data_IF_134659335427
#
_entry.id   IF_134659335427
#
_cell.length_a   1.000
_cell.length_b   1.000
_cell.length_c   1.000
_cell.angle_alpha   90.00
_cell.angle_beta   90.00
_cell.angle_gamma   90.00
#
_symmetry.space_group_name_H-M   'P 1'
#
loop_
_entity.id
_entity.type
_entity.pdbx_description
1 polymer ?
#
# COMPACT_ATOMS: atom_id res chain seq x y z
N UNK A 1 1.82 11.08 -9.43
CA UNK A 1 1.48 10.31 -8.63
C UNK A 1 2.76 10.20 -8.00
N UNK A 2 3.42 11.23 -6.67
CA UNK A 2 5.26 10.95 -6.89
C UNK A 2 5.28 9.71 -5.68
N UNK A 3 4.46 9.26 -5.15
CA UNK A 3 4.42 7.72 -4.58
C UNK A 3 4.64 6.59 -5.11
N UNK A 4 4.23 6.58 -6.84
CA UNK A 4 4.29 5.53 -7.98
C UNK A 4 5.60 5.75 -8.42
N UNK A 5 6.51 6.54 -8.01
CA UNK A 5 8.01 6.90 -8.34
C UNK A 5 8.92 6.02 -7.89
N UNK A 6 8.60 5.48 -6.76
CA UNK A 6 9.42 4.18 -6.08
C UNK A 6 9.17 2.90 -6.66
N UNK A 7 10.18 2.43 -6.97
CA UNK A 7 10.22 1.07 -7.26
C UNK A 7 9.73 -0.01 -6.68
N UNK A 8 9.26 -0.14 -5.37
CA UNK A 8 8.10 -0.15 -4.62
C UNK A 8 7.52 0.40 -3.86
N UNK A 9 6.06 0.02 -3.66
CA UNK A 9 4.97 0.61 -2.28
C UNK A 9 4.29 0.07 -2.36
N UNK A 10 4.13 -0.05 -0.74
CA UNK A 10 3.84 -0.83 0.49
C UNK A 10 2.44 -0.65 1.11
N UNK A 11 1.45 -1.04 0.51
CA UNK A 11 0.06 -0.44 1.11
C UNK A 11 -0.21 -1.48 1.75
N UNK A 12 -0.41 -0.35 3.15
CA UNK A 12 -0.89 -0.83 4.61
C UNK A 12 -1.95 -0.47 5.40
N UNK A 13 -2.57 -1.04 6.46
CA UNK A 13 -3.51 -0.05 7.28
C UNK A 13 -4.03 -1.53 7.91
N UNK A 14 -5.22 -1.33 8.68
CA UNK A 14 -6.08 -2.38 9.24
C UNK A 14 -6.73 -3.22 8.72
N UNK A 15 -7.57 -3.86 9.05
CA UNK A 15 -8.37 -5.16 8.15
C UNK A 15 -9.38 -4.76 7.88
N UNK A 16 -10.01 -4.91 7.02
CA UNK A 16 -11.00 -4.48 6.35
C UNK A 16 -11.41 -3.10 5.70
N UNK A 17 -10.53 -2.30 5.74
CA UNK A 17 -10.30 -1.10 4.97
C UNK A 17 -10.57 -0.41 3.85
N UNK A 18 -9.71 -1.95 3.10
CA UNK A 18 -9.98 -1.92 1.27
C UNK A 18 -7.86 -1.60 1.05
N UNK A 19 -7.67 -2.54 1.79
CA UNK A 19 -6.00 -2.16 0.99
C UNK A 19 -6.00 -2.65 -0.25
N UNK A 20 -6.34 -4.36 -0.43
CA UNK A 20 -6.24 -4.89 -1.57
C UNK A 20 -7.27 -3.85 -2.68
N UNK A 21 -8.28 -3.53 -2.65
CA UNK A 21 -8.81 -2.76 -3.58
C UNK A 21 -7.48 -1.56 -4.24
N UNK A 22 -7.13 -0.40 -2.94
CA UNK A 22 -6.45 1.04 -2.90
C UNK A 22 -5.14 -0.03 -3.77
N UNK A 23 -4.57 -1.10 -3.34
CA UNK A 23 -3.29 -1.39 -4.15
C UNK A 23 -3.82 -1.80 -5.55
N UNK A 24 -4.67 -2.84 -5.68
CA UNK A 24 -5.48 -2.81 -7.13
C UNK A 24 -5.49 -1.49 -7.84
N UNK A 25 -6.01 -0.46 -7.62
CA UNK A 25 -5.83 1.07 -8.37
C UNK A 25 -4.76 1.77 -8.58
N UNK A 26 -4.29 1.36 -7.06
CA UNK A 26 -2.40 2.00 -7.86
C UNK A 26 -1.56 1.21 -8.74
N UNK A 27 -1.99 -0.15 -9.35
CA UNK A 27 -1.21 -0.56 -9.97
C UNK A 27 -1.62 0.05 -11.42
N UNK A 28 -3.19 -0.46 -11.72
CA UNK A 28 -4.04 0.64 -12.44
C UNK A 28 -2.98 1.54 -13.02
N UNK A 29 -3.48 2.80 -11.87
CA UNK A 29 -3.04 4.04 -12.19
C UNK A 29 -1.28 4.04 -12.75
N UNK A 30 -0.57 3.14 -12.03
CA UNK A 30 0.68 3.07 -12.77
C UNK A 30 1.23 2.18 -13.92
N UNK A 31 0.61 1.39 -14.49
CA UNK A 31 0.41 0.58 -15.55
C UNK A 31 -0.16 1.41 -16.98
N UNK A 32 -1.38 2.61 -16.52
CA UNK A 32 -1.38 3.63 -17.43
C UNK A 32 -0.66 4.83 -17.85
N UNK A 33 0.25 4.97 -16.95
CA UNK A 33 1.92 5.74 -16.74
C UNK A 33 2.66 5.03 -18.11
N UNK A 34 2.54 3.99 -18.11
CA UNK A 34 3.37 2.84 -19.09
C UNK A 34 4.34 2.22 -18.21
N UNK A 35 4.03 1.97 -16.96
CA UNK A 35 5.05 1.07 -16.27
C UNK A 35 4.25 -0.49 -16.14
N UNK A 36 5.59 -0.99 -16.34
CA UNK A 36 5.39 -2.45 -16.18
C UNK A 36 5.32 -3.14 -14.39
N UNK A 37 3.91 -3.15 -14.05
CA UNK A 37 3.74 -3.42 -12.82
C UNK A 37 3.68 -4.95 -12.15
N UNK A 38 3.76 -4.86 -11.25
CA UNK A 38 3.59 -6.61 -10.30
C UNK A 38 2.59 -6.10 -9.08
N UNK A 39 1.55 -6.63 -8.75
CA UNK A 39 1.26 -6.63 -7.11
C UNK A 39 1.82 -8.29 -6.46
N UNK A 40 2.47 -8.03 -5.46
CA UNK A 40 2.26 -8.95 -4.89
C UNK A 40 1.55 -9.00 -3.94
N UNK A 41 0.85 -10.08 -3.35
CA UNK A 41 -0.12 -10.48 -2.04
C UNK A 41 0.44 -10.84 -1.05
N UNK A 42 0.74 -10.51 0.17
CA UNK A 42 0.68 -11.29 1.37
C UNK A 42 -0.54 -11.59 2.36
N UNK A 43 -0.37 -12.81 2.87
CA UNK A 43 -1.73 -13.31 3.46
C UNK A 43 -2.62 -13.94 3.26
N UNK A 44 -2.38 -14.88 2.03
CA UNK A 44 -3.08 -15.99 1.37
C UNK A 44 -4.63 -16.07 0.21
N UNK A 45 -4.73 -14.73 0.61
CA UNK A 45 -6.51 -14.29 0.08
C UNK A 45 -6.06 -13.56 -1.58
N UNK A 46 -5.97 -14.85 -2.72
CA UNK A 46 -5.56 -13.91 -4.08
C UNK A 46 -6.70 -12.71 -4.46
N UNK A 47 -7.55 -11.87 -3.64
CA UNK A 47 -7.99 -10.84 -4.02
C UNK A 47 -7.62 -10.16 -4.84
N UNK A 48 -6.23 -9.62 -4.72
CA UNK A 48 -5.87 -8.58 -6.10
C UNK A 48 -6.06 -9.27 -7.51
N UNK A 49 -5.70 -10.33 -7.19
CA UNK A 49 -5.72 -11.20 -8.47
C UNK A 49 -7.08 -11.17 -9.10
N UNK A 50 -7.87 -11.39 -8.75
CA UNK A 50 -9.55 -11.37 -8.66
C UNK A 50 -9.72 -9.92 -9.34
N UNK A 51 -9.38 -8.48 -8.78
CA UNK A 51 -9.42 -7.09 -9.10
C UNK A 51 -8.78 -7.16 -10.24
N UNK A 52 -7.91 -7.82 -10.49
CA UNK A 52 -6.76 -7.22 -11.85
C UNK A 52 -7.28 -8.27 -12.83
N UNK A 53 -7.87 -8.84 -12.58
CA UNK A 53 -8.04 -10.32 -13.82
C UNK A 53 -8.20 -9.35 -15.07
N UNK A 54 -7.86 -9.88 -16.24
CA UNK A 54 -7.64 -9.17 -17.92
C UNK A 54 -7.09 -7.91 -18.17
N UNK A 55 -6.57 -7.35 -17.22
CA UNK A 55 -5.78 -6.38 -17.45
C UNK A 55 -4.32 -6.68 -17.78
N UNK A 56 -3.87 -7.48 -17.68
CA UNK A 56 -2.37 -7.63 -18.03
C UNK A 56 -1.40 -7.10 -16.84
N UNK A 57 -1.78 -6.82 -15.89
CA UNK A 57 -1.17 -6.60 -14.51
C UNK A 57 -0.70 -7.56 -13.78
N UNK A 58 0.70 -8.36 -13.28
CA UNK A 58 1.42 -9.62 -12.98
C UNK A 58 0.89 -9.41 -11.33
N UNK A 59 0.19 -10.19 -11.10
CA UNK A 59 -0.23 -10.88 -9.41
C UNK A 59 0.59 -11.79 -9.41
N UNK A 60 1.42 -11.81 -7.32
CA UNK A 60 1.84 -12.75 -7.73
C UNK A 60 1.45 -13.48 -5.72
N UNK A 61 1.27 -14.08 -5.42
CA UNK A 61 0.88 -14.31 -4.40
C UNK A 61 2.26 -15.58 -3.48
N UNK A 62 3.27 -14.79 -2.58
CA UNK A 62 4.34 -15.29 -2.20
C UNK A 62 4.30 -16.43 -1.81
N UNK A 63 4.90 -17.42 -1.85
CA UNK A 63 4.92 -18.73 -1.10
C UNK A 63 6.06 -18.55 -1.03
N UNK A 64 6.54 -18.91 0.44
CA UNK A 64 7.48 -18.50 0.91
C UNK A 64 8.50 -19.69 1.02
N UNK A 65 8.02 -20.77 0.73
CA UNK A 65 8.97 -21.84 0.50
C UNK A 65 9.61 -22.33 -0.88
N UNK A 66 8.80 -22.16 -1.90
CA UNK A 66 9.49 -21.60 -3.08
C UNK A 66 10.23 -20.22 -3.31
N UNK A 67 9.81 -19.07 -2.65
CA UNK A 67 11.12 -18.17 -2.51
C UNK A 67 12.44 -18.45 -1.86
N UNK A 68 12.17 -19.36 -0.62
CA UNK A 68 13.44 -19.44 -0.52
C UNK A 68 14.04 -20.89 -1.38
N UNK A 69 13.50 -21.67 -2.10
CA UNK A 69 14.27 -22.14 -3.02
C UNK A 69 14.76 -21.74 -4.11
N UNK A 70 14.18 -20.78 -4.66
CA UNK A 70 14.55 -19.92 -5.64
C UNK A 70 16.04 -18.96 -5.46
N UNK A 71 16.12 -18.09 -3.61
CA UNK A 71 17.54 -17.38 -3.23
C UNK A 71 18.64 -18.40 -2.94
N UNK A 72 18.41 -19.83 -2.20
CA UNK A 72 19.11 -20.48 -2.10
C UNK A 72 19.84 -21.09 -3.65
N UNK A 73 19.46 -21.43 -5.02
CA UNK A 73 20.26 -21.76 -5.96
C UNK A 73 20.76 -20.22 -6.54
N UNK A 74 20.39 -19.36 -5.77
CA UNK A 74 21.58 -17.89 -6.36
C UNK A 74 22.65 -17.98 -5.38
N UNK A 75 22.59 -18.64 -4.42
CA UNK A 75 24.07 -18.43 -3.51
C UNK A 75 24.31 -20.01 -3.32
N UNK A 76 24.05 -21.10 -3.97
CA UNK A 76 24.79 -22.41 -3.68
C UNK A 76 24.22 -23.40 -5.30
N UNK A 77 25.81 -23.86 -5.54
CA UNK A 77 25.13 -24.93 -6.47
C UNK A 77 23.83 -25.48 -6.26
N UNK A 78 23.24 -25.68 -7.58
CA UNK A 78 21.59 -26.07 -7.86
C UNK A 78 21.51 -27.78 -6.53
N UNK A 79 22.64 -28.85 -7.08
CA UNK A 79 22.41 -29.88 -6.55
C UNK A 79 22.89 -29.66 -5.03
N UNK A 80 23.30 -28.76 -4.12
CA UNK A 80 23.28 -29.02 -2.75
C UNK A 80 21.85 -27.92 -2.33
N UNK A 81 21.65 -26.78 -2.84
CA UNK A 81 20.41 -26.15 -2.82
C UNK A 81 19.07 -27.58 -2.77
N UNK A 82 19.29 -28.80 -3.67
CA UNK A 82 18.15 -29.01 -4.11
C UNK A 82 18.25 -30.62 -2.49
N UNK A 83 19.42 -30.57 -2.16
CA UNK A 83 19.73 -31.23 -0.97
C UNK A 83 19.51 -31.04 0.42
N UNK A 84 19.85 -29.66 0.39
CA UNK A 84 19.12 -28.90 1.45
C UNK A 84 17.66 -28.41 1.88
N UNK A 85 17.01 -28.17 0.94
CA UNK A 85 15.37 -28.05 0.74
C UNK A 85 14.46 -29.51 0.74
N UNK A 86 15.51 -30.57 0.33
CA UNK A 86 14.47 -32.18 0.65
C UNK A 86 14.67 -32.20 1.48
N UNK A 87 15.96 -32.19 3.00
CA UNK A 87 15.72 -32.40 3.82
C UNK A 87 14.43 -31.72 5.04
N UNK A 88 13.52 -30.76 4.18
CA UNK A 88 12.85 -29.80 5.30
C UNK A 88 13.31 -29.59 6.40
N UNK A 89 14.29 -29.26 6.83
CA UNK A 89 14.90 -29.16 8.48
C UNK A 89 15.31 -27.70 8.05
N UNK A 90 15.86 -27.05 6.97
CA UNK A 90 16.43 -25.86 6.77
C UNK A 90 14.98 -24.93 6.28
N UNK A 91 14.41 -25.35 5.65
CA UNK A 91 13.06 -24.62 5.42
C UNK A 91 12.07 -24.69 6.99
N UNK A 92 12.06 -25.65 7.60
CA UNK A 92 11.68 -25.71 8.95
C UNK A 92 12.30 -24.76 10.16
N UNK A 93 13.50 -24.54 10.08
CA UNK A 93 14.51 -23.66 10.65
C UNK A 93 13.93 -22.39 10.34
N UNK A 94 13.58 -21.79 8.80
CA UNK A 94 13.81 -20.31 8.66
C UNK A 94 12.24 -20.33 8.84
N UNK A 95 11.12 -21.37 8.31
CA UNK A 95 9.84 -20.91 8.85
C UNK A 95 9.29 -20.86 10.61
N UNK A 96 10.00 -21.16 11.24
CA UNK A 96 10.44 -21.26 12.96
C UNK A 96 11.09 -20.22 13.28
N UNK A 97 11.34 -19.46 12.37
CA UNK A 97 12.36 -18.59 13.21
C UNK A 97 11.31 -17.59 12.99
N UNK A 98 11.89 -16.46 14.19
CA UNK A 98 10.83 -15.00 13.93
C UNK A 98 10.79 -13.96 13.20
N UNK A 99 10.37 -13.87 12.33
CA UNK A 99 10.24 -13.18 10.83
C UNK A 99 11.13 -13.65 9.69
N UNK A 100 11.22 -14.91 9.89
CA UNK A 100 11.60 -16.12 8.74
C UNK A 100 11.23 -15.78 7.57
N UNK A 101 9.97 -15.92 7.49
CA UNK A 101 8.99 -15.94 6.53
C UNK A 101 8.84 -14.88 6.29
N UNK A 102 8.56 -13.84 7.07
CA UNK A 102 8.33 -12.18 6.31
C UNK A 102 9.82 -11.57 5.78
N UNK A 103 10.90 -12.26 6.18
CA UNK A 103 12.24 -11.61 5.36
C UNK A 103 12.61 -12.59 3.89
N UNK A 104 11.80 -13.54 3.89
CA UNK A 104 12.11 -14.27 2.40
C UNK A 104 10.77 -13.84 1.67
N UNK A 105 9.84 -13.22 2.51
CA UNK A 105 8.60 -12.87 1.16
C UNK A 105 9.37 -11.71 0.54
N UNK A 106 9.57 -10.92 1.90
CA UNK A 106 10.20 -9.35 1.30
C UNK A 106 11.34 -9.21 0.51
N UNK A 107 12.16 -10.16 0.61
CA UNK A 107 12.93 -10.82 -0.49
C UNK A 107 12.77 -11.08 -1.80
N UNK A 108 11.84 -11.82 -1.95
CA UNK A 108 11.04 -12.21 -3.54
C UNK A 108 10.70 -10.77 -4.10
N UNK A 109 9.95 -9.94 -3.30
CA UNK A 109 9.06 -8.56 -3.88
C UNK A 109 10.34 -7.95 -4.30
N UNK A 110 11.50 -7.63 -3.29
CA UNK A 110 12.61 -6.85 -3.71
C UNK A 110 12.81 -7.24 -4.52
N UNK A 111 13.05 -8.75 -4.78
CA UNK A 111 14.10 -9.75 -6.31
C UNK A 111 13.16 -8.37 -7.35
N UNK A 112 12.22 -9.11 -7.42
CA UNK A 112 10.97 -8.36 -8.69
C UNK A 112 11.76 -6.97 -8.82
N UNK A 113 12.06 -5.87 -8.35
CA UNK A 113 12.57 -4.40 -8.93
C UNK A 113 14.05 -4.61 -9.32
N UNK A 114 14.75 -5.92 -8.89
CA UNK A 114 16.37 -6.04 -9.15
C UNK A 114 16.68 -6.00 -10.39
N UNK A 115 17.49 -5.10 -11.16
CA UNK A 115 18.29 -5.58 -12.96
C UNK A 115 18.29 -6.92 -13.11
N UNK A 116 19.11 -7.61 -11.39
CA UNK A 116 19.57 -9.17 -11.92
C UNK A 116 18.06 -9.45 -11.23
N UNK A 117 17.43 -10.58 -12.00
CA UNK A 117 16.38 -10.99 -11.50
C UNK A 117 16.93 -12.58 -10.93
N UNK A 118 16.12 -13.17 -10.16
CA UNK A 118 16.68 -14.66 -9.82
C UNK A 118 16.60 -15.38 -11.09
N UNK A 119 14.97 -15.68 -11.94
CA UNK A 119 14.76 -16.23 -13.04
C UNK A 119 15.34 -15.53 -14.07
N UNK A 120 16.33 -16.77 -14.66
CA UNK A 120 17.31 -16.08 -15.97
C UNK A 120 16.46 -15.21 -17.03
N UNK A 121 16.84 -14.30 -17.30
CA UNK A 121 16.19 -13.63 -18.66
C UNK A 121 14.96 -12.71 -18.25
N UNK A 122 14.52 -13.41 -17.04
CA UNK A 122 13.21 -12.35 -16.73
C UNK A 122 13.03 -11.00 -16.79
N UNK A 123 12.69 -9.86 -17.45
CA UNK A 123 13.07 -8.08 -16.82
C UNK A 123 12.81 -8.27 -15.77
N UNK A 124 12.91 -6.96 -14.97
CA UNK A 124 12.96 -6.27 -13.84
C UNK A 124 11.46 -5.57 -13.93
N UNK A 125 10.52 -5.65 -13.16
CA UNK A 125 9.14 -4.67 -12.90
C UNK A 125 9.49 -2.85 -12.59
N UNK A 126 9.11 -1.77 -13.38
CA UNK A 126 9.15 -0.77 -12.42
C UNK A 126 8.82 -0.15 -11.50
N UNK A 127 7.61 -1.03 -11.16
CA UNK A 127 6.98 -0.56 -9.83
C UNK A 127 6.08 -1.96 -9.18
N UNK A 128 7.01 -2.35 -8.17
CA UNK A 128 5.76 -3.70 -7.51
C UNK A 128 5.41 -3.20 -6.33
N UNK A 129 3.75 -3.31 -6.43
CA UNK A 129 3.30 -3.02 -5.42
C UNK A 129 2.71 -4.10 -4.21
N UNK A 130 3.12 -3.73 -3.24
CA UNK A 130 3.02 -4.75 -2.08
C UNK A 130 1.69 -4.40 -1.38
N UNK A 131 0.68 -5.43 -1.41
CA UNK A 131 -0.45 -5.42 -0.66
C UNK A 131 -0.60 -6.21 0.63
N UNK A 132 -0.27 -5.61 2.03
CA UNK A 132 0.96 -6.06 3.19
C UNK A 132 -0.67 -6.37 4.34
N UNK A 133 -0.30 -7.32 5.00
CA UNK A 133 -1.92 -8.09 5.63
C UNK A 133 -2.03 -6.54 6.31
N UNK A 134 -2.75 -7.00 7.96
CA UNK A 134 -3.57 -5.93 8.71
C UNK A 134 -2.56 -5.54 9.17
N UNK A 135 -2.49 -4.34 9.95
CA UNK A 135 -1.31 -3.56 10.22
C UNK A 135 -0.91 -4.23 11.58
N UNK A 136 -0.50 -4.51 12.23
CA UNK A 136 0.15 -5.63 13.30
C UNK A 136 1.23 -6.82 12.37
N UNK A 137 0.84 -7.56 11.38
CA UNK A 137 1.76 -7.97 10.79
C UNK A 137 2.41 -7.57 9.67
N UNK A 138 1.43 -6.37 8.58
CA UNK A 138 2.50 -5.61 8.21
C UNK A 138 3.75 -4.92 8.83
N UNK A 139 3.89 -4.32 9.97
CA UNK A 139 4.72 -3.51 10.72
C UNK A 139 5.74 -4.71 10.90
N UNK A 140 5.65 -5.92 11.58
CA UNK A 140 6.31 -6.85 11.81
C UNK A 140 7.06 -7.48 10.50
N UNK A 141 6.19 -7.50 8.64
CA UNK A 141 7.17 -8.08 7.84
C UNK A 141 8.02 -6.97 7.48
N UNK A 142 7.94 -5.21 7.59
CA UNK A 142 8.46 -4.45 7.50
C UNK A 142 10.02 -4.55 8.21
N UNK A 143 9.67 -5.23 10.04
CA UNK A 143 10.98 -5.06 10.55
C UNK A 143 11.64 -5.97 10.40
N UNK A 144 11.62 -7.21 10.03
CA UNK A 144 11.76 -8.48 9.68
C UNK A 144 13.25 -8.20 9.51
N UNK A 145 13.25 -7.75 7.66
CA UNK A 145 14.82 -7.57 7.43
C UNK A 145 15.90 -7.00 8.25
N UNK A 146 15.39 -5.98 9.22
CA UNK A 146 16.66 -5.26 10.07
C UNK A 146 16.40 -6.24 11.39
N UNK A 147 15.69 -6.94 11.66
CA UNK A 147 15.43 -7.79 12.92
C UNK A 147 16.79 -8.98 12.86
N UNK A 148 16.47 -9.67 11.03
CA UNK A 148 17.45 -10.36 10.69
C UNK A 148 19.06 -9.71 10.57
N UNK A 149 18.97 -8.54 9.82
CA UNK A 149 20.16 -7.89 9.73
C UNK A 149 21.05 -8.17 10.64
N UNK A 150 20.32 -7.39 12.06
CA UNK A 150 20.92 -7.13 13.31
C UNK A 150 21.41 -8.61 14.10
N UNK A 151 20.48 -9.95 13.70
CA UNK A 151 21.07 -10.93 14.61
C UNK A 151 22.06 -12.01 13.49
N UNK A 152 21.80 -12.02 12.44
CA UNK A 152 22.69 -12.53 11.15
C UNK A 152 24.11 -11.64 10.76
N UNK A 153 24.60 -11.21 11.97
CA UNK A 153 25.35 -9.91 11.56
C UNK A 153 26.99 -10.39 10.08
N UNK A 154 26.74 -11.71 9.99
CA UNK A 154 28.01 -12.02 9.03
C UNK A 154 26.79 -13.53 7.64
N UNK A 155 27.75 -13.26 6.83
CA UNK A 155 26.92 -14.72 6.00
C UNK A 155 25.98 -13.85 4.83
N UNK A 156 25.57 -14.88 3.87
CA UNK A 156 24.60 -14.57 2.48
C UNK A 156 23.04 -13.80 3.45
N UNK A 157 22.51 -14.67 4.33
CA UNK A 157 21.28 -14.29 5.03
C UNK A 157 21.86 -12.69 5.59
N UNK A 158 22.34 -12.53 6.03
CA UNK A 158 22.95 -11.07 6.82
C UNK A 158 22.79 -10.17 5.92
N UNK A 159 23.62 -10.49 5.01
CA UNK A 159 23.85 -9.46 3.59
C UNK A 159 22.59 -8.98 3.22
N UNK A 160 22.11 -10.33 2.86
CA UNK A 160 20.36 -10.00 2.23
C UNK A 160 19.47 -9.41 2.69
N UNK A 161 19.71 -9.57 4.60
CA UNK A 161 18.70 -8.65 5.39
C UNK A 161 19.01 -7.65 5.04
N UNK A 162 20.68 -7.36 5.30
CA UNK A 162 20.44 -6.03 4.96
C UNK A 162 20.36 -5.09 4.01
N UNK A 163 20.60 -5.87 2.76
CA UNK A 163 19.84 -5.31 1.34
C UNK A 163 18.60 -4.66 1.49
N UNK A 164 17.96 -5.70 1.82
CA UNK A 164 16.63 -5.70 1.28
C UNK A 164 15.84 -4.52 2.49
N UNK A 165 16.47 -4.31 4.10
CA UNK A 165 16.82 -3.97 4.87
C UNK A 165 16.32 -1.66 4.68
N UNK A 166 17.97 -1.52 3.86
CA UNK A 166 18.35 -0.58 3.76
C UNK A 166 17.33 -0.13 2.25
N UNK A 167 16.61 -0.87 1.02
CA UNK A 167 15.99 -0.53 0.41
C UNK A 167 14.78 -0.47 0.71
N UNK A 168 14.31 -0.98 1.44
CA UNK A 168 13.04 -0.65 2.23
C UNK A 168 13.19 1.08 2.70
N UNK A 169 13.76 1.34 3.59
CA UNK A 169 14.29 2.60 4.10
C UNK A 169 14.38 3.92 3.21
N UNK A 170 15.01 3.24 1.87
CA UNK A 170 15.42 4.77 1.00
C UNK A 170 14.60 4.55 -0.27
N UNK A 171 14.41 2.97 -0.75
CA UNK A 171 13.59 3.01 -2.35
C UNK A 171 11.96 2.92 -2.30
N UNK A 172 11.91 2.20 -0.95
CA UNK A 172 10.16 1.77 -0.77
C UNK A 172 9.30 3.09 -0.49
N UNK A 173 8.25 3.07 -1.12
CA UNK A 173 7.20 3.99 -0.89
C UNK A 173 6.00 3.54 0.25
N UNK A 174 5.02 4.04 1.21
CA UNK A 174 3.84 3.74 2.00
C UNK A 174 2.97 4.22 1.99
N UNK A 175 1.85 3.55 1.83
CA UNK A 175 0.42 3.83 1.68
C UNK A 175 -0.18 3.54 2.94
N UNK A 176 -0.75 4.28 3.00
CA UNK A 176 -1.78 3.50 4.56
C UNK A 176 -3.23 4.11 4.02
N UNK A 177 -4.10 2.50 4.54
CA UNK A 177 -5.19 2.69 3.73
C UNK A 177 -5.96 2.79 5.50
N UNK A 178 -6.97 3.59 5.32
CA UNK A 178 -7.92 3.72 6.51
C UNK A 178 -9.37 4.28 6.06
N UNK A 179 -10.08 4.02 7.40
CA UNK A 179 -11.81 4.42 7.00
C UNK A 179 -11.91 5.92 7.98
N UNK A 180 -12.61 6.57 7.44
CA UNK A 180 -12.67 7.95 8.71
C UNK A 180 -13.87 7.41 9.92
N UNK A 181 -13.43 6.73 10.56
CA UNK A 181 -13.36 5.96 11.67
C UNK A 181 -12.86 6.50 13.27
N UNK A 182 -13.30 6.24 14.45
CA UNK A 182 -12.17 6.43 15.54
C UNK A 182 -11.35 5.85 15.60
N UNK A 183 -11.86 3.91 15.55
CA UNK A 183 -10.24 3.33 15.48
C UNK A 183 -9.94 3.31 14.29
N UNK A 184 -10.06 3.53 12.98
CA UNK A 184 -8.85 3.10 11.80
C UNK A 184 -8.68 4.52 12.27
N UNK A 185 -8.86 5.37 12.22
CA UNK A 185 -7.98 6.58 12.14
C UNK A 185 -6.77 6.82 13.53
N UNK A 186 -7.26 6.11 14.51
CA UNK A 186 -6.14 6.28 15.41
C UNK A 186 -5.73 5.17 15.47
N UNK A 187 -5.52 3.93 15.21
CA UNK A 187 -4.73 2.97 14.42
C UNK A 187 -2.98 3.38 13.36
N UNK A 188 -4.35 4.22 12.49
CA UNK A 188 -2.91 4.81 11.37
C UNK A 188 -2.14 6.09 12.24
N UNK A 189 -2.66 6.20 12.70
CA UNK A 189 -2.27 7.73 13.65
C UNK A 189 -0.85 7.05 14.33
N UNK A 190 -0.95 5.89 15.12
CA UNK A 190 -0.39 4.94 15.60
C UNK A 190 1.02 4.00 14.98
N UNK A 191 0.55 3.57 13.63
CA UNK A 191 0.43 2.76 12.75
C UNK A 191 1.94 3.66 11.69
N UNK A 192 1.47 5.13 11.87
CA UNK A 192 2.65 5.98 10.73
C UNK A 192 4.07 5.71 11.62
N UNK A 193 4.32 6.15 12.94
CA UNK A 193 5.16 5.72 13.68
C UNK A 193 6.24 4.53 13.79
N UNK A 194 5.79 3.52 12.92
CA UNK A 194 6.35 2.21 13.08
C UNK A 194 6.69 2.21 11.54
N UNK A 195 6.42 3.53 10.69
CA UNK A 195 7.26 3.10 9.43
C UNK A 195 8.42 4.25 8.88
N UNK A 196 9.22 3.87 7.77
CA UNK A 196 10.20 4.70 7.61
C UNK A 196 9.89 6.09 7.20
N UNK A 197 8.51 5.94 6.19
CA UNK A 197 7.89 7.14 5.85
C UNK A 197 6.64 7.12 5.71
N UNK A 198 5.51 8.17 5.16
CA UNK A 198 4.22 8.27 4.67
C UNK A 198 4.28 9.09 3.07
N UNK A 199 4.22 8.14 2.39
CA UNK A 199 3.73 9.10 1.06
C UNK A 199 2.49 9.04 1.18
N UNK A 200 1.79 8.72 0.90
CA UNK A 200 0.21 8.57 1.09
C UNK A 200 -0.85 8.41 1.99
N UNK A 201 -2.11 8.87 2.80
CA UNK A 201 -2.83 8.29 3.40
C UNK A 201 -4.13 8.23 2.55
N UNK A 202 -4.58 7.17 2.14
CA UNK A 202 -5.96 6.87 1.51
C UNK A 202 -7.44 6.43 2.84
N UNK A 203 -7.77 7.99 3.05
CA UNK A 203 -9.18 7.54 3.85
C UNK A 203 -10.88 7.09 2.83
N UNK A 204 -10.54 5.93 2.78
CA UNK A 204 -11.46 4.90 1.62
C UNK A 204 -12.88 5.09 2.41
N UNK A 205 -13.58 4.67 1.36
CA UNK A 205 -15.32 4.79 1.72
C UNK A 205 -15.70 5.44 2.46
N UNK A 206 -15.79 6.89 2.07
CA UNK A 206 -16.33 8.31 2.54
C UNK A 206 -17.61 8.26 2.06
N UNK A 207 -18.95 7.98 2.70
CA UNK A 207 -20.37 8.65 2.17
C UNK A 207 -20.54 10.08 1.73
N UNK A 208 -20.82 10.02 0.86
CA UNK A 208 -21.34 11.37 0.12
C UNK A 208 -22.43 12.06 1.15
N UNK A 209 -22.26 13.17 1.00
CA UNK A 209 -23.11 14.18 1.89
C UNK A 209 -24.34 14.51 1.24
N UNK A 210 -25.59 13.60 1.36
CA UNK A 210 -26.73 13.95 0.45
C UNK A 210 -27.69 15.38 1.10
N UNK A 211 -27.46 15.30 2.45
CA UNK A 211 -28.72 16.61 3.14
C UNK A 211 -27.52 17.95 3.28
N UNK A 212 -28.21 18.79 3.36
CA UNK A 212 -28.02 20.53 4.13
C UNK A 212 -28.08 20.18 5.46
N UNK A 213 -27.91 21.15 6.20
CA UNK A 213 -28.28 21.49 7.22
C UNK A 213 -29.99 21.78 7.89
N UNK A 214 -30.37 22.56 6.55
CA UNK A 214 -31.94 22.86 6.73
C UNK A 214 -32.96 21.47 6.28
N UNK A 215 -32.65 20.49 5.40
CA UNK A 215 -32.98 19.04 5.44
C UNK A 215 -33.05 18.39 6.49
N UNK A 216 -31.83 18.33 7.31
CA UNK A 216 -31.76 17.27 8.32
C UNK A 216 -32.86 18.18 9.47
N UNK A 217 -32.80 19.37 9.87
CA UNK A 217 -34.34 20.24 10.71
C UNK A 217 -35.59 19.33 10.45
N UNK A 218 -36.07 19.25 8.66
CA UNK A 218 -37.33 19.25 8.55
C UNK A 218 -37.24 17.61 8.62
N UNK A 219 -36.05 17.02 8.34
CA UNK A 219 -36.61 15.48 8.79
C UNK A 219 -36.65 15.06 10.07
N UNK A 220 -35.72 15.59 11.13
CA UNK A 220 -36.00 15.38 12.17
C UNK A 220 -37.82 15.78 12.69
N UNK A 221 -38.39 16.69 11.99
CA UNK A 221 -39.69 16.78 12.61
C UNK A 221 -40.87 15.41 11.75
N UNK A 222 -40.11 15.35 10.82
CA UNK A 222 -41.03 14.49 10.03
C UNK A 222 -40.85 12.72 10.64
N UNK A 223 -42.15 11.93 10.56
CA UNK A 223 -42.06 10.66 10.64
C UNK A 223 -42.02 9.38 9.69
N UNK A 224 -41.27 8.37 10.43
CA UNK A 224 -41.40 7.08 9.31
C UNK A 224 -39.96 6.78 9.08
N UNK A 225 -40.00 5.77 8.73
CA UNK A 225 -38.53 4.90 8.13
C UNK A 225 -37.42 5.69 7.61
N UNK A 226 -37.96 6.36 6.13
CA UNK A 226 -37.21 6.75 5.63
C UNK A 226 -36.87 8.18 6.21
N UNK A 227 -37.63 9.11 7.04
CA UNK A 227 -36.93 10.05 7.76
C UNK A 227 -35.61 9.59 8.69
N UNK A 228 -36.24 8.27 9.70
CA UNK A 228 -34.83 7.85 10.63
C UNK A 228 -33.89 7.47 9.69
N UNK A 229 -33.73 7.00 8.47
CA UNK A 229 -32.53 6.56 7.56
C UNK A 229 -31.87 7.72 7.45
N UNK A 230 -32.34 8.77 6.93
CA UNK A 230 -31.79 9.66 6.22
C UNK A 230 -31.01 10.73 7.29
N UNK A 231 -31.67 10.82 8.63
CA UNK A 231 -31.14 11.35 9.85
C UNK A 231 -30.02 10.35 9.99
N UNK A 232 -29.51 9.42 10.23
CA UNK A 232 -28.60 8.28 10.35
C UNK A 232 -27.86 7.96 9.36
N UNK A 233 -28.11 8.40 8.15
CA UNK A 233 -27.24 8.46 7.21
C UNK A 233 -26.19 10.15 7.51
N UNK A 234 -26.74 10.87 7.72
CA UNK A 234 -26.34 12.40 7.72
C UNK A 234 -25.37 12.81 9.10
N UNK A 235 -26.09 11.75 10.24
CA UNK A 235 -25.08 11.20 11.41
C UNK A 235 -23.54 10.62 11.38
N UNK A 236 -23.86 9.67 10.62
CA UNK A 236 -22.72 8.74 10.01
C UNK A 236 -22.04 9.50 8.96
N UNK A 237 -22.45 10.39 8.06
CA UNK A 237 -21.12 11.49 7.73
C UNK A 237 -20.78 12.68 8.12
N UNK A 238 -21.74 13.39 9.24
CA UNK A 238 -20.75 14.11 10.23
C UNK A 238 -19.71 13.68 10.93
N UNK A 239 -20.19 12.39 11.04
CA UNK A 239 -19.06 11.61 11.95
C UNK A 239 -17.53 11.10 11.37
N UNK A 240 -18.03 10.80 9.84
CA UNK A 240 -16.84 10.58 9.58
C UNK A 240 -15.61 11.81 9.27
N UNK A 241 -16.42 13.05 8.62
CA UNK A 241 -16.06 14.30 8.62
C UNK A 241 -15.45 14.78 9.94
N UNK A 242 -15.72 14.50 10.75
CA UNK A 242 -14.56 14.89 12.19
C UNK A 242 -13.63 13.99 12.23
N UNK A 243 -13.62 12.82 12.18
CA UNK A 243 -12.52 11.64 12.08
C UNK A 243 -11.48 11.93 10.69
N UNK A 244 -12.08 12.38 9.52
CA UNK A 244 -11.40 12.65 8.54
C UNK A 244 -10.46 14.38 9.13
N UNK A 245 -11.10 15.17 9.43
CA UNK A 245 -10.57 15.95 10.09
C UNK A 245 -9.22 15.99 11.20
N UNK A 246 -9.58 15.21 11.85
CA UNK A 246 -8.28 14.54 12.87
C UNK A 246 -7.71 14.02 12.17
N UNK A 247 -7.63 13.09 11.59
CA UNK A 247 -6.69 12.53 10.34
C UNK A 247 -6.26 13.16 9.69
N UNK A 248 -6.29 14.55 8.98
CA UNK A 248 -5.75 15.48 8.63
C UNK A 248 -4.79 16.28 9.53
N UNK A 249 -5.04 16.60 10.70
CA UNK A 249 -4.28 17.27 11.72
C UNK A 249 -3.24 16.74 11.96
N UNK A 250 -3.28 14.60 12.21
CA UNK A 250 -2.17 14.26 12.63
C UNK A 250 -1.77 13.44 11.72
N UNK A 251 -1.91 13.00 9.92
CA UNK A 251 -1.03 12.52 9.02
C UNK A 251 0.19 13.34 8.73
N UNK A 252 0.97 12.71 8.52
CA UNK A 252 2.77 12.62 8.35
C UNK A 252 2.90 12.88 6.82
N UNK A 253 1.94 12.28 6.05
CA UNK A 253 1.67 12.40 4.36
C UNK A 253 0.03 13.15 3.82
N UNK A 254 0.19 13.39 2.61
CA UNK A 254 -1.12 13.87 2.18
C UNK A 254 -2.21 13.16 2.56
N UNK A 255 -3.01 13.28 2.51
CA UNK A 255 -4.60 12.61 2.82
C UNK A 255 -5.50 12.51 1.75
N UNK A 256 -5.86 11.57 0.75
CA UNK A 256 -7.18 11.77 -0.15
C UNK A 256 -7.83 10.36 0.20
N UNK A 257 -9.07 10.97 -0.60
CA UNK A 257 -10.32 10.46 0.31
C UNK A 257 -10.88 9.58 -1.10
N UNK A 258 -11.39 8.65 -0.48
CA UNK A 258 -12.28 7.82 -1.72
C UNK A 258 -13.70 7.92 -1.30
N UNK A 259 -14.70 7.64 -2.12
CA UNK A 259 -16.02 7.66 -1.42
C UNK A 259 -16.31 6.09 -1.73
N UNK A 260 -17.22 6.11 -0.84
CA UNK A 260 -17.70 4.30 -0.70
C UNK A 260 -18.74 4.86 -1.89
N UNK A 261 -18.39 3.19 -2.48
CA UNK A 261 -18.71 2.94 -3.80
C UNK A 261 -19.94 1.13 -3.68
N UNK A 262 -21.26 1.09 -3.71
CA UNK A 262 -21.69 0.44 -3.89
C UNK A 262 -20.91 -1.08 -4.75
N UNK A 263 -20.40 -0.48 -6.09
CA UNK A 263 -19.64 -1.67 -7.21
C UNK A 263 -18.31 -1.14 -6.89
N UNK A 264 -17.69 -1.57 -7.02
CA UNK A 264 -16.49 -1.15 -7.04
C UNK A 264 -15.40 -1.52 -7.86
N UNK A 265 -15.22 -0.62 -8.56
CA UNK A 265 -14.07 -0.48 -10.05
C UNK A 265 -13.18 0.09 -9.70
N UNK A 266 -11.61 -1.05 -9.49
CA UNK A 266 -10.56 -0.27 -9.29
C UNK A 266 -10.32 0.55 -10.34
N UNK A 267 -10.42 0.54 -11.32
CA UNK A 267 -10.53 1.77 -12.61
C UNK A 267 -10.96 2.76 -12.26
N UNK A 268 -12.02 2.96 -11.57
CA UNK A 268 -12.34 4.64 -11.45
C UNK A 268 -11.87 5.01 -10.32
N UNK A 269 -11.07 4.06 -9.55
CA UNK A 269 -10.52 4.50 -8.13
C UNK A 269 -9.46 4.87 -8.54
N UNK A 270 -8.35 4.23 -9.30
CA UNK A 270 -7.38 4.67 -10.23
C UNK A 270 -7.19 6.06 -10.43
N UNK A 271 -8.49 6.12 -11.54
CA UNK A 271 -8.82 7.84 -12.02
C UNK A 271 -8.57 8.91 -11.39
N UNK A 272 -9.54 8.50 -9.96
CA UNK A 272 -9.64 9.37 -8.83
C UNK A 272 -8.14 9.54 -7.58
N UNK A 273 -7.75 8.51 -7.81
CA UNK A 273 -6.51 8.57 -7.29
C UNK A 273 -5.46 9.09 -8.14
N UNK A 274 -5.32 9.38 -9.35
CA UNK A 274 -4.58 10.52 -10.10
C UNK A 274 -4.88 11.44 -10.09
N UNK A 275 -6.19 12.13 -10.20
CA UNK A 275 -6.63 13.53 -9.87
C UNK A 275 -6.58 13.95 -8.33
N UNK A 276 -6.60 13.09 -7.20
CA UNK A 276 -6.57 13.91 -6.18
C UNK A 276 -5.55 14.14 -5.64
N UNK A 277 -4.75 13.21 -6.08
CA UNK A 277 -2.79 13.60 -6.04
C UNK A 277 -2.00 14.24 -6.88
N UNK A 278 -2.98 14.42 -8.14
CA UNK A 278 -2.19 15.94 -9.08
C UNK A 278 -2.21 16.90 -8.13
N UNK A 279 -0.78 17.69 -8.12
CA UNK A 279 -0.52 18.87 -7.82
C UNK A 279 -1.43 20.21 -8.92
N UNK A 280 -1.90 20.76 -7.48
CA UNK A 280 -2.97 21.70 -8.27
C UNK A 280 -1.88 22.30 -9.15
N UNK A 281 -2.50 22.69 -10.43
CA UNK A 281 -1.89 23.48 -11.59
C UNK A 281 -1.72 25.24 -10.77
N UNK A 282 -0.11 25.64 -10.94
CA UNK A 282 -0.09 27.00 -10.19
C UNK A 282 -0.77 27.30 -11.30
N UNK A 283 -2.00 28.50 -10.82
CA UNK A 283 -2.19 29.27 -11.60
C UNK A 283 -1.06 30.46 -12.39
N UNK A 284 -1.11 30.49 -13.39
CA UNK A 284 0.04 31.72 -13.82
C UNK A 284 0.07 32.50 -13.19
N UNK A 285 1.21 32.70 -12.80
CA UNK A 285 1.89 34.03 -12.40
C UNK A 285 1.05 35.40 -13.10
N UNK A 286 0.20 36.37 -13.06
CA UNK A 286 -0.11 37.43 -13.40
C UNK A 286 1.13 37.89 -13.53
N UNK A 287 1.18 38.47 -14.91
CA UNK A 287 2.66 39.45 -15.09
C UNK A 287 2.71 40.59 -14.32
N UNK A 288 3.24 40.58 -13.07
CA UNK A 288 4.04 41.84 -12.54
C UNK A 288 3.85 43.21 -13.94
N UNK A 289 3.48 44.29 -13.47
CA UNK A 289 3.07 45.72 -13.61
C UNK A 289 4.64 45.93 -14.45
N UNK A 290 4.55 45.82 -15.76
CA UNK A 290 6.14 46.62 -16.22
C UNK A 290 6.58 47.93 -16.19
N UNK A 291 7.44 48.40 -15.42
CA UNK A 291 8.14 49.38 -15.05
C UNK A 291 8.08 49.83 -16.44
N UNK A 292 7.39 51.15 -17.20
CA UNK A 292 7.94 52.08 -18.03
C UNK A 292 8.86 52.78 -17.31
N UNK A 293 10.25 52.94 -18.10
CA UNK A 293 10.55 54.60 -17.68
C UNK A 293 10.51 55.42 -17.97
N UNK A 294 10.30 56.54 -17.15
CA UNK A 294 9.94 57.94 -17.61
C UNK A 294 10.98 58.65 -18.24
N UNK A 295 11.22 58.66 -19.43
CA UNK A 295 11.91 59.91 -20.23
C UNK A 295 11.51 60.90 -19.84
#
# INVERSE_FOLDING_TARGET
MDVLNHPMVVVTGKGGVGKSTVAAALALAAARDGQRVAVGELGGHARVAGLLRGTGIDTLTVNVHHALTEWLATQLPRRLADVLMRSGAFASLVAAAPGGAELIAMTKLWELVQHRRWTRGAQPYDLVIVDAPASGHGAALLRAPRTFADIARVGPIGNQAREVADFIKRDAGFVIVTMAAELPVSETLALQGQLPGVDLVVANALLQRRFSAADIELLKGAAGEPAAAACAHAGRVRSQQSQLARLRRGARGPVVTLPWMLDVEPDELASRLITETRPARRAPRKPGPVDVPSG
#
